data_IF_386128945053
#
_entry.id   IF_386128945053
#
_cell.length_a   1.000
_cell.length_b   1.000
_cell.length_c   1.000
_cell.angle_alpha   90.00
_cell.angle_beta   90.00
_cell.angle_gamma   90.00
#
_symmetry.space_group_name_H-M   'P 1'
#
loop_
_entity.id
_entity.type
_entity.pdbx_description
1 polymer ?
#
# COMPACT_ATOMS: atom_id res chain seq x y z
N UNK A 1 -29.45 -6.66 2.22
CA UNK A 1 -28.18 -6.60 1.60
C UNK A 1 -26.79 -6.54 2.61
N UNK A 2 -26.25 -7.81 2.39
CA UNK A 2 -25.19 -8.13 3.49
C UNK A 2 -23.93 -7.40 3.09
N UNK A 3 -23.59 -6.92 4.41
CA UNK A 3 -22.48 -6.63 4.18
C UNK A 3 -21.73 -6.92 5.45
N UNK A 4 -20.69 -7.55 5.62
CA UNK A 4 -20.41 -8.67 6.53
C UNK A 4 -19.76 -7.36 7.29
N UNK A 5 -19.99 -7.39 8.69
CA UNK A 5 -19.14 -6.75 9.60
C UNK A 5 -18.32 -7.46 10.04
N UNK A 6 -16.38 -6.82 10.67
CA UNK A 6 -15.79 -7.14 11.68
C UNK A 6 -14.48 -7.51 11.05
N UNK A 7 -13.29 -6.93 12.06
CA UNK A 7 -13.46 -6.84 12.96
C UNK A 7 -13.24 -4.47 14.16
N UNK A 8 -13.76 -4.42 14.88
CA UNK A 8 -13.64 -3.69 15.69
C UNK A 8 -12.63 -4.01 16.73
N UNK A 9 -11.39 -3.84 16.89
CA UNK A 9 -10.61 -3.90 17.77
C UNK A 9 -9.44 -2.62 17.80
N UNK A 10 -9.59 -1.51 17.92
CA UNK A 10 -8.58 -0.64 17.32
C UNK A 10 -7.33 -0.62 16.10
N UNK A 11 -8.06 -1.42 15.12
CA UNK A 11 -6.74 -1.69 13.83
C UNK A 11 -6.66 -0.21 13.37
N UNK A 12 -5.29 -0.01 12.88
CA UNK A 12 -5.20 0.96 12.05
C UNK A 12 -5.38 1.24 10.93
N UNK A 13 -5.62 2.02 10.42
CA UNK A 13 -6.18 1.84 8.73
C UNK A 13 -5.15 1.47 7.61
N UNK A 14 -5.34 0.37 7.23
CA UNK A 14 -5.06 0.08 5.58
C UNK A 14 -4.48 1.14 4.71
N UNK A 15 -3.75 1.81 4.41
CA UNK A 15 -3.08 2.27 3.74
C UNK A 15 -2.02 2.05 2.48
N UNK A 16 -2.77 2.61 1.20
CA UNK A 16 -2.04 2.23 0.35
C UNK A 16 -0.71 3.11 0.04
N UNK A 17 0.59 3.36 0.57
CA UNK A 17 1.46 4.60 -0.02
C UNK A 17 1.45 4.38 -1.06
N UNK A 18 0.62 4.41 -2.32
CA UNK A 18 0.89 4.86 -4.14
C UNK A 18 -0.06 5.31 -5.12
N UNK A 19 0.75 6.09 -5.58
CA UNK A 19 -0.33 7.11 -5.96
C UNK A 19 -0.51 6.09 -7.94
N UNK A 20 0.07 5.06 -7.87
CA UNK A 20 -0.46 4.05 -9.38
C UNK A 20 -2.06 3.25 -8.93
N UNK A 21 -2.65 4.15 -10.63
CA UNK A 21 -3.84 3.33 -10.57
C UNK A 21 -4.03 1.76 -10.45
N UNK A 22 -2.65 1.21 -11.28
CA UNK A 22 -2.72 0.01 -11.36
C UNK A 22 -3.02 -0.77 -9.76
N UNK A 23 -1.85 -0.26 -9.04
CA UNK A 23 -1.69 -0.81 -7.58
C UNK A 23 -3.05 -0.98 -7.06
N UNK A 24 -3.92 0.59 -6.98
CA UNK A 24 -5.54 0.58 -6.60
C UNK A 24 -6.18 -0.64 -7.09
N UNK A 25 -5.79 -0.90 -8.24
CA UNK A 25 -7.10 -2.04 -9.27
C UNK A 25 -6.39 -3.61 -8.63
N UNK A 26 -5.38 -3.56 -8.27
CA UNK A 26 -4.72 -5.08 -7.36
C UNK A 26 -5.52 -4.82 -5.94
N UNK A 27 -5.03 -3.98 -5.25
CA UNK A 27 -5.71 -3.82 -3.75
C UNK A 27 -7.39 -3.76 -3.66
N UNK A 28 -8.10 -3.55 -4.89
CA UNK A 28 -9.67 -3.59 -4.80
C UNK A 28 -9.98 -5.15 -4.56
N UNK A 29 -9.16 -5.62 -5.88
CA UNK A 29 -9.53 -7.00 -6.00
C UNK A 29 -9.40 -7.74 -4.05
N UNK A 30 -9.01 -7.59 -3.23
CA UNK A 30 -8.89 -8.05 -2.19
C UNK A 30 -10.65 -7.67 -0.95
N UNK A 31 -11.04 -7.06 -1.62
CA UNK A 31 -12.28 -6.43 -0.91
C UNK A 31 -11.93 -6.16 0.68
N UNK A 32 -11.09 -5.49 0.90
CA UNK A 32 -10.63 -4.78 2.14
C UNK A 32 -11.02 -3.55 1.82
N UNK A 33 -11.29 -2.88 3.08
CA UNK A 33 -11.42 -1.09 3.05
C UNK A 33 -9.88 -0.46 3.35
N UNK A 34 -9.29 0.36 2.81
CA UNK A 34 -8.37 1.08 2.28
C UNK A 34 -8.49 2.77 2.33
N UNK A 35 -7.08 3.56 2.71
CA UNK A 35 -7.34 4.89 1.82
C UNK A 35 -5.82 4.67 1.56
N UNK A 36 -5.74 5.99 0.25
CA UNK A 36 -4.29 6.09 -0.24
C UNK A 36 -3.59 7.22 -0.07
N UNK A 37 -2.14 7.24 -0.08
CA UNK A 37 -2.01 8.60 0.36
C UNK A 37 -0.40 8.51 -0.57
N UNK A 38 -0.07 9.23 -1.27
CA UNK A 38 1.69 9.96 -1.77
C UNK A 38 2.71 9.35 -0.96
N UNK A 39 3.67 8.96 -1.06
CA UNK A 39 4.63 8.51 0.06
C UNK A 39 5.50 10.28 -0.49
N UNK A 40 6.41 10.41 0.95
CA UNK A 40 7.51 11.33 0.61
C UNK A 40 8.53 10.78 0.32
N UNK A 41 8.73 9.92 -0.47
CA UNK A 41 10.19 9.34 -0.73
C UNK A 41 11.38 9.56 -1.75
N UNK A 42 12.42 9.62 -1.37
CA UNK A 42 13.58 9.77 -2.52
C UNK A 42 13.96 8.05 -2.99
N UNK A 43 13.67 7.88 -4.21
CA UNK A 43 13.91 6.65 -4.90
C UNK A 43 15.11 6.57 -5.43
N UNK A 44 16.46 7.59 -5.81
CA UNK A 44 17.36 8.01 -5.92
C UNK A 44 17.96 6.66 -5.25
N UNK A 45 19.17 5.65 -6.23
CA UNK A 45 19.73 4.62 -6.25
C UNK A 45 20.82 5.00 -5.39
N UNK A 46 21.54 4.70 -4.32
CA UNK A 46 22.57 5.03 -3.35
C UNK A 46 23.73 4.08 -4.11
N UNK A 47 24.90 4.32 -4.03
CA UNK A 47 25.92 3.99 -4.94
C UNK A 47 26.34 2.60 -4.58
N UNK A 48 26.22 1.53 -5.61
CA UNK A 48 26.54 -0.03 -5.34
C UNK A 48 25.40 -0.43 -4.79
N UNK A 49 24.07 -0.05 -4.95
CA UNK A 49 22.97 -0.18 -4.08
C UNK A 49 22.25 -1.59 -5.28
N UNK A 50 22.10 -2.75 -5.23
CA UNK A 50 21.62 -3.47 -6.16
C UNK A 50 20.26 -3.28 -6.02
N UNK A 51 19.78 -3.64 -7.60
CA UNK A 51 18.17 -3.39 -7.58
C UNK A 51 17.12 -4.50 -6.55
N UNK A 52 17.31 -5.27 -6.14
CA UNK A 52 16.68 -5.94 -4.99
C UNK A 52 16.80 -5.30 -3.82
N UNK A 53 18.20 -4.08 -3.21
CA UNK A 53 17.92 -4.00 -2.25
C UNK A 53 17.21 -1.87 -2.34
N UNK A 54 17.35 -2.06 -3.60
CA UNK A 54 16.68 -0.32 -3.73
C UNK A 54 15.55 -0.63 -3.88
N UNK A 55 14.52 -1.64 -4.30
CA UNK A 55 13.19 -1.61 -3.90
C UNK A 55 12.76 -2.32 -2.63
N UNK A 56 13.41 -2.98 -1.76
CA UNK A 56 13.29 -3.77 -0.28
C UNK A 56 13.33 -2.49 0.66
N UNK A 57 13.71 -1.39 0.59
CA UNK A 57 14.46 -0.43 1.66
C UNK A 57 13.21 0.06 1.94
#
# INVERSE_FOLDING_TARGET
>A
MTVLHIPSSSTLPLILASTSPFRKKVLSRLRLSYETYAPEVDETALENESPTMLVTR
#
